data_IF_878284953063
#
_entry.id   IF_878284953063
#
_cell.length_a   1.000
_cell.length_b   1.000
_cell.length_c   1.000
_cell.angle_alpha   90.00
_cell.angle_beta   90.00
_cell.angle_gamma   90.00
#
_symmetry.space_group_name_H-M   'P 1'
#
loop_
_entity.id
_entity.type
_entity.pdbx_description
1 polymer ?
#
# COMPACT_ATOMS: atom_id res chain seq x y z
N UNK A 1 4.08 11.41 -3.26
CA UNK A 1 3.53 11.43 -4.78
C UNK A 1 2.54 11.58 -4.68
N UNK A 2 1.70 10.72 -3.71
CA UNK A 2 0.31 10.52 -3.91
C UNK A 2 -0.47 12.24 -4.16
N UNK A 3 -0.15 13.11 -3.26
CA UNK A 3 -0.46 14.68 -3.25
C UNK A 3 -0.12 15.61 -4.43
N UNK A 4 1.23 14.73 -4.77
CA UNK A 4 1.71 15.48 -6.16
C UNK A 4 0.44 15.33 -7.55
N UNK A 5 -0.09 14.17 -7.38
CA UNK A 5 -1.02 13.64 -8.33
C UNK A 5 -2.45 14.22 -8.03
N UNK A 6 -2.92 14.15 -7.04
CA UNK A 6 -4.24 14.96 -6.44
C UNK A 6 -4.11 16.17 -6.40
N UNK A 7 -3.41 17.05 -6.42
CA UNK A 7 -3.53 18.33 -6.42
C UNK A 7 -2.67 18.79 -7.99
N UNK A 8 -2.41 18.29 -8.74
CA UNK A 8 -1.63 18.29 -10.19
C UNK A 8 -0.38 19.05 -10.01
N UNK A 9 0.34 19.29 -9.17
CA UNK A 9 1.35 20.17 -8.79
C UNK A 9 2.77 19.97 -9.71
N UNK A 10 2.57 18.51 -10.23
CA UNK A 10 3.70 18.19 -11.35
C UNK A 10 5.35 18.38 -10.60
N UNK A 11 5.89 18.19 -9.44
CA UNK A 11 6.49 18.18 -8.55
C UNK A 11 7.52 16.79 -9.21
N UNK A 12 7.26 16.01 -9.50
CA UNK A 12 7.71 14.73 -9.81
C UNK A 12 7.83 14.34 -10.70
N UNK A 13 8.64 14.03 -11.92
CA UNK A 13 8.72 13.93 -13.40
C UNK A 13 8.04 12.30 -13.65
N UNK A 14 7.42 12.22 -14.72
CA UNK A 14 6.74 10.73 -14.99
C UNK A 14 7.66 9.94 -14.92
N UNK A 15 9.30 10.09 -15.17
CA UNK A 15 10.07 8.99 -15.20
C UNK A 15 10.20 8.15 -13.68
N UNK A 16 10.01 9.07 -12.64
CA UNK A 16 10.10 8.60 -11.12
C UNK A 16 8.80 7.56 -11.30
N UNK A 17 7.72 7.94 -11.31
CA UNK A 17 6.60 7.11 -11.22
C UNK A 17 6.39 6.01 -11.18
N UNK A 18 7.70 5.56 -13.17
CA UNK A 18 7.27 4.41 -14.07
C UNK A 18 8.48 3.69 -13.32
N UNK A 19 9.84 4.58 -12.71
CA UNK A 19 10.74 4.03 -12.13
C UNK A 19 10.15 3.17 -11.08
N UNK A 20 9.33 3.54 -9.91
CA UNK A 20 9.18 2.95 -8.59
C UNK A 20 8.02 1.88 -9.18
N UNK A 21 7.30 2.63 -10.16
CA UNK A 21 5.83 0.89 -10.64
C UNK A 21 6.84 -0.32 -11.01
N UNK A 22 7.84 -0.05 -11.85
CA UNK A 22 8.99 -1.54 -12.00
C UNK A 22 9.67 -1.94 -10.58
N UNK A 23 9.48 -1.47 -9.89
CA UNK A 23 10.46 -1.53 -8.71
C UNK A 23 9.69 -2.27 -8.22
N UNK A 24 8.12 -1.70 -7.73
CA UNK A 24 7.18 -2.31 -7.18
C UNK A 24 7.13 -3.81 -7.68
N UNK A 25 7.06 -4.29 -8.93
CA UNK A 25 6.15 -5.50 -9.86
C UNK A 25 7.08 -6.70 -9.16
N UNK A 26 8.57 -6.56 -8.77
CA UNK A 26 9.78 -7.54 -8.52
C UNK A 26 9.89 -7.47 -6.73
N UNK A 27 8.82 -7.05 -5.96
CA UNK A 27 8.77 -7.07 -4.52
C UNK A 27 8.02 -7.01 -3.67
N UNK A 28 6.79 -7.18 -4.12
CA UNK A 28 5.35 -7.78 -3.91
C UNK A 28 5.85 -9.00 -2.82
N UNK A 29 4.57 -9.17 -1.74
CA UNK A 29 4.89 -10.37 -0.58
C UNK A 29 2.98 -10.48 -0.99
N UNK A 30 2.73 -11.78 0.16
CA UNK A 30 1.51 -12.14 -0.38
C UNK A 30 0.54 -11.38 0.26
N UNK A 31 0.60 -10.99 0.93
CA UNK A 31 -0.13 -9.25 1.54
C UNK A 31 0.15 -8.01 0.72
N UNK A 32 0.72 -7.78 0.35
CA UNK A 32 1.42 -6.14 -0.85
C UNK A 32 3.24 -6.41 -0.14
N UNK A 33 3.43 -4.98 -0.64
CA UNK A 33 5.03 -4.49 -0.26
C UNK A 33 5.82 -4.52 0.94
N UNK A 34 6.54 -4.78 1.20
CA UNK A 34 7.27 -3.68 2.10
C UNK A 34 7.85 -2.44 2.14
N UNK A 35 7.48 -1.38 3.52
CA UNK A 35 7.78 -0.53 4.01
C UNK A 35 8.57 0.09 4.61
N UNK A 36 9.80 -0.91 5.19
CA UNK A 36 10.33 -0.88 6.53
C UNK A 36 11.78 -1.23 6.51
N UNK A 37 12.73 -1.01 5.72
CA UNK A 37 14.15 -1.55 5.52
C UNK A 37 14.49 -1.72 7.07
N UNK A 38 14.24 -1.59 8.30
CA UNK A 38 14.98 -1.98 9.35
C UNK A 38 13.64 -3.54 9.58
N UNK A 39 12.82 -4.17 8.58
CA UNK A 39 11.87 -5.32 9.12
C UNK A 39 11.63 -5.37 7.80
N UNK A 40 12.00 -6.37 6.86
CA UNK A 40 12.14 -6.59 5.96
C UNK A 40 10.73 -7.38 5.50
N UNK A 41 9.51 -7.45 6.45
CA UNK A 41 8.12 -8.40 5.52
C UNK A 41 7.16 -6.82 6.03
N UNK A 42 7.34 -5.76 7.26
CA UNK A 42 6.49 -5.00 7.67
C UNK A 42 5.80 -3.72 6.56
N UNK A 43 4.60 -3.44 6.62
CA UNK A 43 4.13 -2.70 5.79
C UNK A 43 3.09 -2.06 6.74
N UNK A 44 2.13 -1.14 5.56
CA UNK A 44 1.09 -0.53 5.97
C UNK A 44 -0.11 -0.14 5.00
N UNK A 45 -1.23 -0.65 5.56
CA UNK A 45 -2.33 -0.73 4.55
C UNK A 45 -2.66 0.59 3.99
N UNK A 46 -2.58 1.75 4.35
CA UNK A 46 -2.99 2.55 3.86
C UNK A 46 -2.30 3.56 3.08
N UNK A 47 -0.98 3.10 3.47
CA UNK A 47 0.51 3.37 2.63
C UNK A 47 0.53 2.46 0.96
N UNK A 48 0.03 1.51 1.46
CA UNK A 48 -0.44 0.55 0.75
C UNK A 48 -0.81 0.82 -0.82
N UNK A 49 -2.62 1.21 -0.48
CA UNK A 49 -3.02 2.27 -1.01
C UNK A 49 -2.88 3.27 -1.72
N UNK A 50 -2.82 4.27 -0.63
CA UNK A 50 -2.27 5.29 -1.01
C UNK A 50 -0.86 5.38 -2.42
N UNK A 51 -0.04 4.53 -2.16
CA UNK A 51 0.80 4.02 -3.79
C UNK A 51 0.29 3.59 -4.73
N UNK A 52 -0.73 2.68 -4.26
CA UNK A 52 -1.36 2.03 -5.75
C UNK A 52 -2.14 3.13 -6.45
N UNK A 53 -2.42 4.17 -6.03
CA UNK A 53 -3.18 5.21 -6.93
C UNK A 53 -2.19 5.69 -8.04
N UNK A 54 -1.03 5.91 -7.20
CA UNK A 54 0.11 6.65 -7.95
C UNK A 54 1.04 5.89 -9.30
N UNK A 55 0.78 4.50 -8.65
CA UNK A 55 1.66 3.57 -10.19
C UNK A 55 0.93 3.53 -11.54
N UNK A 56 2.00 2.84 -12.30
CA UNK A 56 2.00 3.36 -13.70
C UNK A 56 0.96 2.05 -14.64
N UNK A 57 0.56 1.18 -14.16
CA UNK A 57 0.05 0.01 -14.89
C UNK A 57 -0.83 -0.82 -13.38
N UNK A 58 -2.07 -1.34 -14.07
CA UNK A 58 -2.76 -1.74 -13.59
C UNK A 58 -2.78 -3.07 -12.51
N UNK A 59 -1.62 -4.26 -13.17
CA UNK A 59 -0.69 -5.05 -12.93
C UNK A 59 -0.07 -4.80 -11.00
N UNK A 60 0.57 -3.64 -10.70
CA UNK A 60 1.10 -3.12 -9.99
C UNK A 60 0.01 -2.62 -9.03
N UNK A 61 -0.66 -2.12 -9.64
CA UNK A 61 -2.26 -1.20 -8.40
C UNK A 61 -2.53 -2.58 -7.96
N UNK A 62 -3.44 -3.75 -8.70
CA UNK A 62 -3.95 -4.49 -8.19
C UNK A 62 -2.93 -5.31 -6.75
N UNK A 63 -1.72 -5.27 -7.44
CA UNK A 63 -0.59 -5.79 -6.42
C UNK A 63 -1.39 -5.15 -5.13
N UNK A 64 -0.82 -4.07 -4.99
CA UNK A 64 -1.12 -3.41 -3.52
C UNK A 64 -2.77 -3.93 -3.26
N UNK A 65 -3.50 -3.38 -4.12
CA UNK A 65 -5.21 -3.74 -3.67
C UNK A 65 -5.05 -4.79 -2.92
N UNK A 66 -5.12 -5.95 -3.79
CA UNK A 66 -5.52 -7.16 -3.57
C UNK A 66 -4.58 -7.78 -2.66
N UNK A 67 -3.47 -7.07 -2.39
CA UNK A 67 -2.50 -7.32 -0.86
C UNK A 67 -3.58 -6.68 0.38
N UNK A 68 -3.82 -5.49 0.37
CA UNK A 68 -4.66 -4.91 1.39
C UNK A 68 -6.29 -5.82 1.77
N UNK A 69 -6.78 -6.31 0.85
CA UNK A 69 -7.88 -6.60 0.86
C UNK A 69 -7.75 -8.38 1.21
N UNK A 70 -6.33 -9.06 0.63
CA UNK A 70 -6.07 -10.41 1.20
C UNK A 70 -5.51 -10.49 2.76
N UNK A 71 -5.00 -9.06 2.72
CA UNK A 71 -4.65 -9.37 5.01
C UNK A 71 -6.21 -9.21 5.34
N UNK A 72 -6.97 -8.01 4.94
CA UNK A 72 -8.56 -8.08 5.61
C UNK A 72 -9.10 -8.84 5.97
N UNK A 73 -9.02 -9.91 4.65
CA UNK A 73 -9.97 -10.95 4.56
C UNK A 73 -9.31 -12.01 4.99
N UNK A 74 -8.15 -12.11 5.46
CA UNK A 74 -7.71 -13.50 5.87
C UNK A 74 -7.85 -14.72 7.02
N UNK A 75 -8.49 -14.32 7.93
CA UNK A 75 -9.01 -14.43 9.17
C UNK A 75 -8.26 -14.39 10.01
N UNK A 76 -6.99 -14.64 10.30
CA UNK A 76 -5.55 -14.22 11.16
C UNK A 76 -5.88 -13.29 12.24
N UNK A 77 -6.80 -12.09 11.92
CA UNK A 77 -6.82 -11.39 13.12
C UNK A 77 -7.87 -11.20 13.80
N UNK A 78 -7.83 -11.01 15.34
CA UNK A 78 -9.34 -10.45 16.06
C UNK A 78 -9.22 -9.30 16.49
N UNK A 79 -8.55 -8.40 15.86
CA UNK A 79 -8.77 -7.04 16.07
C UNK A 79 -9.10 -5.77 15.11
N UNK A 80 -10.08 -4.94 15.69
CA UNK A 80 -10.21 -3.88 14.19
C UNK A 80 -8.75 -3.83 13.77
N UNK A 81 -9.13 -3.68 12.40
CA UNK A 81 -8.30 -3.40 10.74
C UNK A 81 -6.92 -2.38 11.57
N UNK A 82 -6.15 -3.44 11.70
CA UNK A 82 -4.58 -2.54 11.62
C UNK A 82 -4.13 -1.90 10.22
N UNK A 83 -3.45 -0.51 10.49
CA UNK A 83 -2.79 0.02 9.38
C UNK A 83 -1.25 -0.55 9.14
N UNK A 84 -0.82 -0.79 10.08
CA UNK A 84 0.53 -2.26 10.51
C UNK A 84 0.78 -3.14 10.48
N UNK A 85 0.86 -3.69 9.25
CA UNK A 85 0.87 -5.48 9.37
C UNK A 85 2.26 -6.35 8.77
N UNK A 86 2.58 -7.59 9.15
CA UNK A 86 3.55 -8.39 8.14
C UNK A 86 2.98 -8.59 6.90
N UNK A 87 3.80 -7.89 5.57
CA UNK A 87 2.87 -8.49 4.40
C UNK A 87 3.33 -9.91 3.78
N UNK A 88 3.98 -10.42 4.55
CA UNK A 88 4.58 -11.94 4.31
C UNK A 88 3.35 -12.44 5.48
N UNK A 89 2.88 -12.58 6.55
CA UNK A 89 2.42 -13.32 7.18
C UNK A 89 1.08 -13.28 7.46
N UNK A 90 0.56 -11.90 7.23
CA UNK A 90 -1.05 -11.29 7.34
C UNK A 90 -1.52 -11.09 8.84
N UNK A 91 -0.85 -10.75 9.47
CA UNK A 91 -0.60 -10.65 10.98
C UNK A 91 -0.48 -9.38 11.42
N UNK A 92 -1.42 -8.78 12.19
CA UNK A 92 -1.19 -7.44 12.91
C UNK A 92 0.19 -7.53 13.74
N UNK A 93 0.78 -6.59 13.58
CA UNK A 93 2.02 -5.91 14.47
C UNK A 93 1.21 -5.27 15.25
N UNK A 94 0.97 -3.85 14.73
CA UNK A 94 0.92 -2.37 16.02
C UNK A 94 -0.50 -1.70 15.31
N UNK A 95 -0.87 -0.53 15.89
CA UNK A 95 -1.69 0.52 15.10
C UNK A 95 -3.15 -0.16 14.66
N UNK A 96 -3.67 0.18 15.51
CA UNK A 96 -5.66 -0.66 14.93
C UNK A 96 -6.07 0.70 15.75
N UNK A 97 -7.32 0.65 14.71
CA UNK A 97 -8.08 1.91 14.95
C UNK A 97 -8.18 2.99 14.77
N UNK A 98 -7.20 3.42 13.96
CA UNK A 98 -6.48 4.91 13.24
C UNK A 98 -7.39 5.29 12.25
N UNK A 99 -7.65 6.63 11.94
CA UNK A 99 -7.77 7.12 11.11
C UNK A 99 -7.02 7.38 9.72
N UNK A 100 -5.63 7.15 9.79
CA UNK A 100 -5.48 7.00 8.79
C UNK A 100 -5.40 5.37 7.51
N UNK A 101 -6.38 4.44 7.93
CA UNK A 101 -7.13 3.69 7.36
C UNK A 101 -8.04 4.58 6.45
N UNK A 102 -8.54 5.76 6.56
CA UNK A 102 -9.45 6.64 5.86
C UNK A 102 -8.47 6.75 4.26
N UNK A 103 -7.15 6.51 4.00
CA UNK A 103 -6.38 6.31 2.68
C UNK A 103 -6.84 5.33 2.22
N UNK A 104 -7.84 4.35 2.46
CA UNK A 104 -8.52 2.88 1.30
C UNK A 104 -9.01 3.70 0.58
N UNK A 105 -9.56 5.02 0.87
CA UNK A 105 -10.51 5.41 -0.18
C UNK A 105 -9.94 6.92 -1.25
N UNK A 106 -8.81 6.56 -1.34
CA UNK A 106 -7.61 7.17 -1.93
C UNK A 106 -8.22 7.11 -3.81
N UNK A 107 -8.61 5.79 -4.26
CA UNK A 107 -8.67 5.83 -5.62
C UNK A 107 -10.25 6.25 -5.79
N UNK A 108 -11.03 7.10 -4.62
CA UNK A 108 -12.16 7.95 -5.17
C UNK A 108 -11.64 9.19 -5.11
N UNK A 109 -11.01 9.59 -4.89
CA UNK A 109 -10.12 11.02 -4.73
C UNK A 109 -9.24 11.49 -6.50
N UNK A 110 -8.89 10.49 -6.85
CA UNK A 110 -7.95 10.33 -8.29
C UNK A 110 -8.49 9.46 -9.06
#
# INVERSE_FOLDING_TARGET
>A
MFGDKLLGLNLFSASLYTQQTNWYASHGLTYGLPLDTRHPTWSKSDWQILTSTIVTTTAVRDLFINGVHAYAANGKNTNPISDWFDASAGTVDGFRARPVVGGHFAHLAL
#
